data_IF_371028150298
#
_entry.id   IF_371028150298
#
_cell.length_a   1.000
_cell.length_b   1.000
_cell.length_c   1.000
_cell.angle_alpha   90.00
_cell.angle_beta   90.00
_cell.angle_gamma   90.00
#
_symmetry.space_group_name_H-M   'P 1'
#
loop_
_entity.id
_entity.type
_entity.pdbx_description
1 polymer ?
#
# COMPACT_ATOMS: atom_id res chain seq x y z
N UNK A 1 40.73 -38.71 -1.17
CA UNK A 1 39.45 -38.51 -1.70
C UNK A 1 38.52 -37.59 -1.98
N UNK A 2 37.88 -37.57 -2.92
CA UNK A 2 37.68 -36.06 -3.10
C UNK A 2 36.00 -36.11 -3.01
N UNK A 3 35.51 -35.19 -2.23
CA UNK A 3 34.36 -35.10 -1.56
C UNK A 3 33.02 -33.99 -2.17
N UNK A 4 32.88 -33.68 -3.29
CA UNK A 4 32.66 -32.69 -3.86
C UNK A 4 30.81 -33.10 -4.87
N UNK A 5 29.76 -33.20 -3.99
CA UNK A 5 28.28 -33.64 -5.07
C UNK A 5 28.36 -33.29 -6.19
N UNK A 6 27.75 -33.76 -7.01
CA UNK A 6 27.73 -33.23 -8.36
C UNK A 6 26.41 -32.27 -8.78
N UNK A 7 27.18 -31.10 -9.64
CA UNK A 7 26.45 -30.18 -9.33
C UNK A 7 25.13 -30.89 -10.53
N UNK A 8 23.80 -30.96 -10.04
CA UNK A 8 22.79 -31.23 -10.87
C UNK A 8 22.15 -29.85 -11.82
N UNK A 9 22.73 -29.66 -12.85
CA UNK A 9 22.40 -28.48 -13.31
C UNK A 9 20.53 -28.63 -14.07
N UNK A 10 20.16 -28.56 -13.58
CA UNK A 10 18.57 -28.66 -13.81
C UNK A 10 18.53 -27.83 -15.49
N UNK A 11 17.84 -28.76 -16.65
CA UNK A 11 17.92 -28.30 -18.00
C UNK A 11 16.96 -26.94 -17.75
N UNK A 12 17.41 -25.69 -18.13
CA UNK A 12 15.58 -25.22 -18.20
C UNK A 12 14.83 -25.33 -18.65
N UNK A 13 14.06 -25.65 -18.02
CA UNK A 13 12.37 -25.57 -18.28
C UNK A 13 12.11 -25.85 -19.94
N UNK A 14 11.62 -26.52 -20.37
CA UNK A 14 10.86 -26.48 -21.60
C UNK A 14 9.57 -25.46 -21.86
N UNK A 15 9.33 -25.04 -20.97
CA UNK A 15 8.21 -24.03 -20.60
C UNK A 15 8.41 -22.38 -20.38
N UNK A 16 9.84 -22.16 -20.08
CA UNK A 16 10.43 -21.03 -18.95
C UNK A 16 9.58 -19.88 -19.84
N UNK A 17 9.49 -19.57 -21.05
CA UNK A 17 8.73 -18.80 -21.98
C UNK A 17 7.37 -18.75 -21.63
N UNK A 18 6.56 -19.74 -21.39
CA UNK A 18 5.31 -19.72 -20.92
C UNK A 18 5.14 -19.35 -19.44
N UNK A 19 6.18 -19.31 -18.93
CA UNK A 19 6.44 -19.47 -17.43
C UNK A 19 6.25 -17.48 -17.74
N UNK A 20 7.17 -17.20 -18.15
CA UNK A 20 7.90 -15.88 -17.72
C UNK A 20 6.31 -14.90 -18.30
N UNK A 21 5.86 -15.37 -19.41
CA UNK A 21 4.41 -14.63 -20.50
C UNK A 21 3.43 -14.53 -19.16
N UNK A 22 3.22 -15.66 -18.79
CA UNK A 22 1.87 -15.95 -17.76
C UNK A 22 1.86 -15.13 -15.99
N UNK A 23 3.34 -14.83 -15.59
CA UNK A 23 4.27 -14.01 -14.53
C UNK A 23 3.76 -12.52 -15.14
N UNK A 24 4.02 -12.18 -16.33
CA UNK A 24 4.08 -10.84 -16.85
C UNK A 24 2.40 -10.44 -16.96
N UNK A 25 1.94 -10.92 -17.84
CA UNK A 25 0.47 -11.17 -17.77
C UNK A 25 -0.40 -10.75 -16.05
N UNK A 26 -0.03 -11.93 -15.55
CA UNK A 26 -0.64 -11.73 -13.66
C UNK A 26 -0.38 -10.66 -13.48
N UNK A 27 0.85 -10.24 -13.67
CA UNK A 27 1.62 -8.94 -12.68
C UNK A 27 0.86 -7.42 -12.80
N UNK A 28 0.72 -7.24 -14.30
CA UNK A 28 0.11 -6.29 -15.14
C UNK A 28 -0.97 -6.44 -15.18
N UNK A 29 -1.90 -7.52 -14.68
CA UNK A 29 -3.18 -7.68 -14.18
C UNK A 29 -3.30 -7.00 -13.18
N UNK A 30 -2.45 -7.26 -12.09
CA UNK A 30 -2.40 -7.03 -10.94
C UNK A 30 -2.30 -5.29 -10.61
N UNK A 31 -1.19 -4.87 -10.94
CA UNK A 31 -1.22 -3.64 -11.43
C UNK A 31 -2.23 -2.49 -11.51
N UNK A 32 -3.02 -3.82 -12.48
CA UNK A 32 -4.23 -2.85 -13.19
C UNK A 32 -5.11 -2.15 -12.18
N UNK A 33 -5.66 -3.38 -11.49
CA UNK A 33 -6.41 -3.57 -10.14
C UNK A 33 -6.29 -3.18 -9.32
N UNK A 34 -4.74 -2.55 -8.93
CA UNK A 34 -4.18 -2.06 -7.19
C UNK A 34 -4.15 -0.46 -7.97
N UNK A 35 -4.06 -0.16 -8.86
CA UNK A 35 -3.83 1.49 -9.95
C UNK A 35 -5.53 1.63 -9.90
N UNK A 36 -6.34 0.81 -9.92
CA UNK A 36 -7.41 1.02 -10.29
C UNK A 36 -8.45 1.76 -9.20
N UNK A 37 -7.98 0.60 -8.64
CA UNK A 37 -9.13 0.68 -7.17
C UNK A 37 -8.11 1.59 -5.47
N UNK A 38 -6.78 2.22 -6.19
CA UNK A 38 -6.36 3.06 -5.41
C UNK A 38 -6.75 4.58 -5.46
N UNK A 39 -7.95 4.48 -5.02
CA UNK A 39 -8.56 6.14 -4.73
C UNK A 39 -8.21 7.02 -3.59
N UNK A 40 -6.84 7.24 -4.89
CA UNK A 40 -5.73 8.44 -3.87
C UNK A 40 -7.08 9.59 -3.36
N UNK A 41 -6.92 10.03 -2.59
CA UNK A 41 -7.66 10.89 -2.67
C UNK A 41 -7.25 12.14 -2.57
N UNK A 42 -7.67 13.24 -3.32
CA UNK A 42 -6.78 14.48 -4.50
C UNK A 42 -7.11 15.88 -3.16
N UNK A 43 -6.49 14.94 -1.49
CA UNK A 43 -6.27 16.04 -0.58
C UNK A 43 -4.78 16.79 -0.61
N UNK A 44 -5.03 18.16 -0.86
CA UNK A 44 -4.46 19.13 -0.63
C UNK A 44 -3.69 19.52 0.42
N UNK A 45 -2.29 20.24 0.91
CA UNK A 45 -2.49 20.92 2.18
C UNK A 45 -3.46 22.50 1.86
N UNK A 46 -4.08 22.59 3.63
CA UNK A 46 -4.75 23.04 3.77
C UNK A 46 -6.34 22.63 3.86
N UNK A 47 -6.48 21.69 3.01
CA UNK A 47 -8.21 20.65 3.61
C UNK A 47 -8.15 20.32 4.92
N UNK A 48 -9.21 20.75 5.73
CA UNK A 48 -9.81 20.13 6.58
C UNK A 48 -10.62 18.69 6.34
N UNK A 49 -9.62 18.25 7.85
CA UNK A 49 -9.29 16.76 7.42
C UNK A 49 -10.66 15.84 9.25
N UNK A 50 -11.10 15.21 8.92
CA UNK A 50 -11.54 14.33 10.49
C UNK A 50 -10.04 13.24 10.18
N UNK A 51 -10.51 13.30 11.40
CA UNK A 51 -9.22 12.04 11.86
C UNK A 51 -9.57 11.26 12.56
N UNK A 52 -9.64 10.10 12.16
CA UNK A 52 -10.05 8.74 13.18
C UNK A 52 -9.43 8.54 13.95
N UNK A 53 -10.07 8.31 15.47
CA UNK A 53 -9.46 8.07 17.16
C UNK A 53 -10.04 6.57 17.57
N UNK A 54 -8.67 6.41 18.01
CA UNK A 54 -9.15 5.52 18.90
C UNK A 54 -9.92 4.99 19.55
N UNK A 55 -11.44 4.24 19.29
CA UNK A 55 -12.53 4.14 19.96
C UNK A 55 -12.53 3.08 21.15
N UNK A 56 -12.99 4.34 22.35
CA UNK A 56 -12.78 3.48 23.69
C UNK A 56 -13.76 2.11 24.11
N UNK A 57 -15.15 3.06 23.82
CA UNK A 57 -16.17 2.90 23.63
C UNK A 57 -17.48 2.32 22.25
N UNK A 58 -17.95 1.31 22.61
CA UNK A 58 -18.96 1.20 21.63
C UNK A 58 -19.73 2.34 21.09
N UNK A 59 -20.41 3.25 21.88
CA UNK A 59 -21.12 4.37 21.59
C UNK A 59 -20.42 5.65 21.01
N UNK A 60 -18.92 5.31 20.99
CA UNK A 60 -17.62 6.24 20.49
C UNK A 60 -18.16 7.07 18.94
N UNK A 61 -18.04 7.64 18.74
CA UNK A 61 -17.47 8.33 17.17
C UNK A 61 -16.30 7.86 16.70
N UNK A 62 -16.16 7.51 15.48
CA UNK A 62 -14.65 7.02 15.00
C UNK A 62 -14.04 7.94 14.90
N UNK A 63 -14.44 9.13 14.56
CA UNK A 63 -13.38 10.49 14.24
C UNK A 63 -13.76 11.33 15.22
N UNK A 64 -12.37 12.08 15.47
CA UNK A 64 -12.05 12.87 16.62
C UNK A 64 -13.36 14.11 15.97
N UNK A 65 -13.89 14.68 16.98
CA UNK A 65 -15.01 15.96 16.64
C UNK A 65 -13.92 16.97 16.05
N UNK A 66 -12.64 17.40 16.61
CA UNK A 66 -12.26 18.05 16.11
C UNK A 66 -11.72 18.33 14.90
N UNK A 67 -11.91 19.07 13.93
CA UNK A 67 -11.49 18.93 12.16
C UNK A 67 -9.49 19.33 12.37
N UNK A 68 -9.06 18.60 11.79
CA UNK A 68 -7.38 18.81 11.57
C UNK A 68 -7.33 19.40 10.36
N UNK A 69 -6.34 20.23 9.93
CA UNK A 69 -5.69 20.76 8.63
C UNK A 69 -4.48 19.79 7.53
N UNK A 70 -4.95 19.39 6.63
CA UNK A 70 -3.51 19.02 6.27
C UNK A 70 -2.31 19.92 6.28
N UNK A 71 -1.22 19.54 6.18
CA UNK A 71 -0.13 20.48 6.27
C UNK A 71 0.76 20.23 4.93
N UNK A 72 1.25 18.30 5.12
CA UNK A 72 1.57 17.91 3.81
C UNK A 72 1.35 17.04 3.48
N UNK A 73 1.67 15.77 2.33
CA UNK A 73 1.28 14.68 1.82
C UNK A 73 2.88 14.06 0.84
N UNK A 74 2.77 12.92 1.53
CA UNK A 74 4.40 12.24 0.53
C UNK A 74 3.76 10.77 0.38
N UNK A 75 3.43 10.73 -1.24
CA UNK A 75 2.62 9.67 -1.29
C UNK A 75 1.56 9.40 -0.90
N UNK A 76 1.26 8.32 -0.20
CA UNK A 76 -0.01 7.72 0.80
C UNK A 76 0.67 8.05 1.67
N UNK A 77 1.16 8.84 2.25
CA UNK A 77 1.24 9.21 3.94
C UNK A 77 0.98 10.99 3.79
N UNK A 78 -0.38 11.15 4.44
CA UNK A 78 -0.54 12.28 5.19
C UNK A 78 -0.05 12.90 6.29
N UNK A 79 0.43 13.98 6.50
CA UNK A 79 0.68 15.27 7.73
C UNK A 79 -0.34 15.95 7.78
N UNK A 80 -1.22 16.20 9.06
CA UNK A 80 -1.84 16.97 9.47
C UNK A 80 -1.74 17.81 10.90
N UNK A 81 -1.95 18.82 11.01
CA UNK A 81 -1.88 19.49 12.70
C UNK A 81 -3.44 19.39 13.06
N UNK A 82 -3.74 19.12 13.94
CA UNK A 82 -4.67 19.17 15.30
C UNK A 82 -4.71 20.46 16.54
N UNK A 83 -5.47 21.45 16.06
CA UNK A 83 -4.87 22.38 17.24
C UNK A 83 -6.07 21.92 18.78
N UNK A 84 -5.67 21.68 19.48
CA UNK A 84 -6.02 21.19 20.80
C UNK A 84 -6.16 22.35 22.04
N UNK A 85 -7.34 23.30 21.72
CA UNK A 85 -7.91 23.86 22.81
C UNK A 85 -7.32 23.43 24.24
N UNK A 86 -6.15 24.04 24.79
CA UNK A 86 -6.08 23.78 26.40
C UNK A 86 -7.30 24.20 27.57
#
# INVERSE_FOLDING_TARGET
MKTKLPQFSAPPSRNRKYVEERDTKVKQKNKYYADKRNKASALRPGDKVLVKQQVRNKLDTPFSPVPGSVVSRKGSMVRFDIRIES
#
